data_IF_727220677876
#
_entry.id   IF_727220677876
#
_cell.length_a   1.000
_cell.length_b   1.000
_cell.length_c   1.000
_cell.angle_alpha   90.00
_cell.angle_beta   90.00
_cell.angle_gamma   90.00
#
_symmetry.space_group_name_H-M   'P 1'
#
loop_
_entity.id
_entity.type
_entity.pdbx_description
1 polymer ?
#
# COMPACT_ATOMS: atom_id res chain seq x y z
N UNK A 1 -10.70 5.82 12.18
CA UNK A 1 -10.16 6.60 10.73
C UNK A 1 -8.85 6.62 11.21
N UNK A 2 -8.33 7.10 11.82
CA UNK A 2 -6.90 7.14 12.22
C UNK A 2 -5.93 5.96 12.82
N UNK A 3 -6.82 5.02 13.37
CA UNK A 3 -6.22 3.52 14.15
C UNK A 3 -5.93 2.84 12.32
N UNK A 4 -6.87 2.58 11.56
CA UNK A 4 -6.29 2.07 10.31
C UNK A 4 -5.49 2.79 9.45
N UNK A 5 -5.55 3.93 9.25
CA UNK A 5 -4.37 4.32 8.97
C UNK A 5 -2.94 3.96 9.22
N UNK A 6 -3.13 4.12 10.48
CA UNK A 6 -1.34 3.58 11.42
C UNK A 6 -1.39 2.18 11.38
N UNK A 7 -2.65 1.04 11.58
CA UNK A 7 -1.95 -0.04 11.24
C UNK A 7 -1.53 -0.03 9.33
N UNK A 8 -2.38 0.23 8.51
CA UNK A 8 -1.20 0.27 7.00
C UNK A 8 0.39 1.21 7.06
N UNK A 9 0.55 2.32 8.21
CA UNK A 9 1.49 3.07 7.80
C UNK A 9 2.81 2.26 8.83
N UNK A 10 2.28 1.29 10.21
CA UNK A 10 3.49 1.24 11.37
C UNK A 10 4.13 0.22 10.39
N UNK A 11 4.31 0.10 9.78
CA UNK A 11 5.36 -1.01 8.74
C UNK A 11 6.52 -0.17 8.01
N UNK A 12 6.01 1.20 7.68
CA UNK A 12 6.64 2.44 6.90
C UNK A 12 8.47 2.17 7.10
N UNK A 13 9.39 2.24 6.51
CA UNK A 13 10.55 2.31 6.52
C UNK A 13 11.29 1.17 7.34
N UNK A 14 10.51 -0.35 7.26
CA UNK A 14 10.44 -1.83 7.51
C UNK A 14 11.86 -1.94 6.50
N UNK A 15 11.49 -1.69 5.37
CA UNK A 15 12.49 -2.41 4.02
C UNK A 15 12.36 -3.86 4.22
N UNK A 16 13.37 -4.67 4.27
CA UNK A 16 13.60 -6.03 4.23
C UNK A 16 12.41 -6.77 5.70
N UNK A 17 12.29 -6.20 6.60
CA UNK A 17 11.85 -6.78 8.09
C UNK A 17 10.28 -6.61 7.35
N UNK A 18 10.09 -5.69 6.33
CA UNK A 18 8.48 -5.61 5.81
C UNK A 18 7.71 -6.71 6.05
N UNK A 19 6.31 -7.05 6.92
CA UNK A 19 5.66 -8.93 6.54
C UNK A 19 4.87 -7.96 5.12
N UNK A 20 4.90 -8.33 4.05
CA UNK A 20 4.49 -8.17 2.63
C UNK A 20 3.03 -8.25 2.80
N UNK A 21 2.57 -9.85 3.27
CA UNK A 21 1.39 -10.79 3.00
C UNK A 21 0.62 -10.19 4.21
N UNK A 22 0.97 -8.84 5.34
CA UNK A 22 0.01 -8.62 6.37
C UNK A 22 0.10 -6.95 5.28
N UNK A 23 0.84 -6.18 4.85
CA UNK A 23 0.77 -5.35 4.32
C UNK A 23 -0.23 -4.86 3.22
N UNK A 24 0.02 -6.69 2.61
CA UNK A 24 -1.02 -6.62 1.16
C UNK A 24 -2.35 -7.03 1.44
N UNK A 25 -2.71 -7.27 2.89
CA UNK A 25 -3.81 -8.16 3.46
C UNK A 25 -4.49 -6.65 3.93
N UNK A 26 -3.80 -6.03 4.72
CA UNK A 26 -4.81 -4.95 5.24
C UNK A 26 -4.93 -3.52 3.93
N UNK A 27 -4.19 -3.67 2.87
CA UNK A 27 -4.21 -2.92 1.74
C UNK A 27 -5.82 -3.54 1.34
N UNK A 28 -6.09 -4.98 1.35
CA UNK A 28 -7.14 -5.53 0.47
C UNK A 28 -8.74 -5.02 1.40
N UNK A 29 -8.29 -5.61 2.88
CA UNK A 29 -9.71 -5.02 3.70
C UNK A 29 -9.43 -3.77 3.60
N UNK A 30 -8.86 -2.43 3.32
CA UNK A 30 -9.39 -0.96 3.36
C UNK A 30 -9.41 -0.96 1.91
N UNK A 31 -9.67 -1.50 0.47
CA UNK A 31 -9.15 -1.27 -0.57
C UNK A 31 -11.01 -0.54 -1.10
N UNK A 32 -11.67 -0.90 -0.42
CA UNK A 32 -13.17 0.04 -1.12
C UNK A 32 -13.27 1.37 0.10
N UNK A 33 -12.39 1.77 0.50
CA UNK A 33 -12.84 2.79 1.28
C UNK A 33 -12.67 3.95 0.28
N UNK A 34 -13.82 4.95 0.24
CA UNK A 34 -13.94 5.87 0.10
C UNK A 34 -13.59 6.58 0.92
N UNK A 35 -12.20 6.71 2.04
CA UNK A 35 -11.71 7.79 2.81
C UNK A 35 -10.33 8.20 1.80
N UNK A 36 -10.35 9.47 1.47
CA UNK A 36 -8.82 9.99 1.03
C UNK A 36 -7.62 9.52 1.82
N UNK A 37 -8.00 9.26 3.17
CA UNK A 37 -6.78 9.76 3.63
C UNK A 37 -6.10 7.90 4.04
N UNK A 38 -7.31 7.30 4.03
CA UNK A 38 -6.88 5.52 4.10
C UNK A 38 -6.29 5.44 2.61
N UNK A 39 -6.86 5.71 1.41
CA UNK A 39 -6.02 5.53 -0.22
C UNK A 39 -5.26 6.40 -0.30
N UNK A 40 -4.29 7.32 0.61
CA UNK A 40 -3.03 7.84 0.78
C UNK A 40 -2.40 7.29 1.44
N UNK A 41 -2.61 6.24 2.33
CA UNK A 41 -1.81 5.73 3.67
C UNK A 41 -1.73 4.03 2.84
N UNK A 42 -2.41 3.28 1.89
CA UNK A 42 -2.27 2.32 1.14
C UNK A 42 -0.88 2.78 -0.04
N UNK A 43 -1.41 3.91 -0.87
CA UNK A 43 -0.52 4.63 -1.80
C UNK A 43 1.01 4.27 -1.27
N UNK A 44 0.84 5.21 0.39
CA UNK A 44 2.36 5.25 0.75
C UNK A 44 2.64 4.11 1.38
N UNK A 45 2.35 3.44 1.62
CA UNK A 45 2.52 2.00 2.25
C UNK A 45 3.44 1.01 1.33
N UNK A 46 2.65 0.80 0.07
CA UNK A 46 3.22 0.03 -1.40
C UNK A 46 4.11 0.81 -2.23
N UNK A 47 3.98 2.43 -2.25
CA UNK A 47 5.36 2.93 -2.19
C UNK A 47 6.67 2.53 -1.65
N UNK A 48 6.42 2.68 -0.63
CA UNK A 48 7.84 2.61 0.63
C UNK A 48 8.22 1.13 0.23
N UNK A 49 7.22 0.10 0.74
CA UNK A 49 7.72 -1.34 -0.06
C UNK A 49 8.14 -1.39 -1.51
N UNK A 50 7.74 -0.92 -2.09
CA UNK A 50 8.30 -1.09 -3.28
C UNK A 50 9.81 -0.84 -3.76
N UNK A 51 10.47 0.16 -2.75
CA UNK A 51 12.07 0.48 -2.93
C UNK A 51 12.82 -0.86 -2.22
N UNK A 52 12.15 -1.67 -1.56
CA UNK A 52 12.76 -2.96 -1.21
C UNK A 52 12.55 -4.47 -2.45
N UNK A 53 10.77 -4.21 -2.51
CA UNK A 53 10.48 -4.73 -3.37
C UNK A 53 9.43 -4.49 -4.78
N UNK A 54 9.81 -3.95 -5.86
CA UNK A 54 9.28 -3.60 -6.93
C UNK A 54 8.11 -4.73 -7.27
N UNK A 55 8.46 -5.72 -7.87
CA UNK A 55 7.83 -6.63 -8.62
C UNK A 55 7.13 -6.98 -7.84
N UNK A 56 6.58 -7.50 -6.43
CA UNK A 56 5.86 -7.61 -5.82
C UNK A 56 4.44 -6.71 -5.65
N UNK A 57 4.92 -5.16 -5.50
CA UNK A 57 3.68 -4.64 -5.08
C UNK A 57 3.57 -4.44 -7.21
N UNK A 58 4.15 -4.34 -7.93
CA UNK A 58 3.70 -4.18 -9.09
C UNK A 58 2.23 -5.87 -9.46
N UNK A 59 2.30 -6.70 -9.18
CA UNK A 59 1.85 -7.85 -9.38
C UNK A 59 0.45 -7.48 -8.38
N UNK A 60 0.76 -7.33 -7.12
CA UNK A 60 0.07 -6.91 -6.18
C UNK A 60 -1.24 -5.80 -6.56
N UNK A 61 -0.96 -4.65 -7.37
CA UNK A 61 -1.34 -3.92 -7.70
C UNK A 61 -2.30 -3.91 -8.86
N UNK A 62 -1.58 -5.00 -9.90
CA UNK A 62 -2.43 -5.44 -11.53
C UNK A 62 -3.25 -6.65 -10.79
N UNK A 63 -2.88 -7.31 -9.58
CA UNK A 63 -3.90 -8.64 -9.48
C UNK A 63 -5.17 -7.86 -8.76
N UNK A 64 -5.08 -6.97 -8.15
CA UNK A 64 -6.15 -6.43 -6.95
C UNK A 64 -6.96 -4.96 -7.51
N UNK A 65 -7.96 -5.08 -7.07
CA UNK A 65 -8.96 -3.51 -7.15
C UNK A 65 -8.70 -2.91 -6.62
N UNK A 66 -7.41 -1.99 -6.40
CA UNK A 66 -7.56 -0.38 -6.06
C UNK A 66 -8.24 0.54 -6.04
N UNK A 67 -8.55 1.62 -5.24
CA UNK A 67 -8.72 2.49 -6.10
C UNK A 67 -7.68 3.37 -6.74
N UNK A 68 -7.88 4.32 -7.77
CA UNK A 68 -7.06 4.84 -8.59
C UNK A 68 -6.18 5.95 -8.35
N UNK A 69 -6.27 6.48 -6.95
CA UNK A 69 -5.45 7.53 -6.00
C UNK A 69 -4.59 6.29 -5.94
N UNK A 70 -4.88 5.40 -4.67
CA UNK A 70 -3.95 4.46 -4.63
C UNK A 70 -2.65 3.86 -5.51
N UNK A 71 -3.73 3.35 -6.73
CA UNK A 71 -2.54 2.58 -7.55
C UNK A 71 -1.74 3.62 -8.35
N UNK A 72 -2.26 4.54 -8.37
CA UNK A 72 -1.52 5.96 -8.65
C UNK A 72 -0.48 6.66 -7.53
N UNK A 73 -0.35 6.61 -6.77
CA UNK A 73 0.61 6.67 -5.52
C UNK A 73 1.38 5.43 -5.31
N UNK A 74 0.98 4.39 -5.65
CA UNK A 74 1.97 3.16 -5.48
C UNK A 74 2.53 3.12 -6.35
N UNK A 75 2.55 3.35 -7.39
CA UNK A 75 3.44 3.28 -8.29
C UNK A 75 4.31 4.50 -8.93
N UNK A 76 4.12 5.70 -8.31
CA UNK A 76 4.38 6.91 -8.65
C UNK A 76 6.08 7.36 -8.31
N UNK A 77 6.59 6.39 -8.31
CA UNK A 77 8.10 6.51 -8.60
C UNK A 77 9.05 5.41 -8.91
N UNK A 78 8.08 4.23 -9.94
CA UNK A 78 8.19 2.93 -10.30
C UNK A 78 8.70 3.14 -11.90
N UNK A 79 8.10 4.27 -12.58
CA UNK A 79 8.61 4.69 -13.85
C UNK A 79 9.61 5.69 -13.58
#
# INVERSE_FOLDING_TARGET
MWLNRSVILFQLGYKQKTNANFLFSECLKHSHSKEFFIQKAIGWALREYAKTSPEDVIAFVKSNDLKKLSTKEALKNMC
#
